data_IF_887972800207
#
_entry.id   IF_887972800207
#
_cell.length_a   1.000
_cell.length_b   1.000
_cell.length_c   1.000
_cell.angle_alpha   90.00
_cell.angle_beta   90.00
_cell.angle_gamma   90.00
#
_symmetry.space_group_name_H-M   'P 1'
#
loop_
_entity.id
_entity.type
_entity.pdbx_description
1 polymer ?
#
# COMPACT_ATOMS: atom_id res chain seq x y z
N UNK A 1 7.98 -8.30 -10.06
CA UNK A 1 7.21 -7.43 -9.01
C UNK A 1 6.52 -6.55 -9.37
N UNK A 2 5.44 -6.36 -8.88
CA UNK A 2 4.20 -5.29 -9.24
C UNK A 2 4.16 -4.40 -8.01
N UNK A 3 4.19 -3.03 -8.34
CA UNK A 3 3.74 -2.08 -6.93
C UNK A 3 3.16 -1.60 -7.05
N UNK A 4 1.75 -1.36 -6.30
CA UNK A 4 0.84 0.14 -6.12
C UNK A 4 0.47 0.00 -4.98
N UNK A 5 0.15 1.93 -4.72
CA UNK A 5 0.13 2.17 -3.50
C UNK A 5 -1.69 2.19 -3.62
N UNK A 6 -2.23 1.59 -2.59
CA UNK A 6 -3.63 1.55 -2.27
C UNK A 6 -4.49 2.60 -1.16
N UNK A 7 -4.19 3.66 -1.96
CA UNK A 7 -4.90 4.82 -0.99
C UNK A 7 -6.02 4.37 -0.43
N UNK A 8 -6.81 5.17 1.09
CA UNK A 8 -7.97 5.10 1.66
C UNK A 8 -8.89 5.94 1.01
N UNK A 9 -9.71 5.55 0.26
CA UNK A 9 -10.95 6.47 -0.10
C UNK A 9 -11.52 6.71 1.14
N UNK A 10 -11.55 8.14 1.94
CA UNK A 10 -12.18 8.30 2.31
C UNK A 10 -13.46 8.44 3.01
N UNK A 11 -14.46 7.23 3.49
CA UNK A 11 -16.08 7.79 3.84
C UNK A 11 -15.87 8.77 4.24
N UNK A 12 -16.72 9.11 2.94
CA UNK A 12 -17.68 10.88 3.68
C UNK A 12 -18.69 10.22 4.94
N UNK A 13 -18.56 10.84 6.11
CA UNK A 13 -19.41 11.44 6.53
C UNK A 13 -19.91 11.90 6.64
N UNK A 14 -21.30 12.30 6.35
CA UNK A 14 -22.47 12.79 6.02
C UNK A 14 -23.13 13.53 7.22
N UNK A 15 -22.29 14.22 8.39
CA UNK A 15 -23.25 14.54 9.67
C UNK A 15 -24.12 15.94 9.17
N UNK A 16 -24.91 15.55 8.69
CA UNK A 16 -26.22 16.82 8.53
C UNK A 16 -26.82 16.54 9.72
N UNK A 17 -27.05 18.09 10.43
CA UNK A 17 -27.90 18.44 11.33
C UNK A 17 -27.19 19.15 12.54
N UNK A 18 -27.41 20.32 12.08
CA UNK A 18 -27.25 21.67 13.30
C UNK A 18 -27.90 22.98 13.45
N UNK A 19 -29.07 22.50 13.25
CA UNK A 19 -29.94 24.48 12.93
C UNK A 19 -29.42 25.17 14.09
N UNK A 20 -28.89 26.75 13.30
CA UNK A 20 -29.08 27.84 14.09
C UNK A 20 -29.58 28.70 13.71
N UNK A 21 -30.59 28.94 14.05
CA UNK A 21 -31.66 29.97 14.68
C UNK A 21 -30.91 31.84 15.09
N UNK A 22 -31.85 32.82 14.76
CA UNK A 22 -30.96 33.64 14.90
C UNK A 22 -30.61 34.10 16.74
N UNK A 23 -30.65 33.93 17.42
CA UNK A 23 -30.88 34.09 18.72
C UNK A 23 -29.57 33.50 19.38
N UNK A 24 -28.66 32.74 18.34
CA UNK A 24 -26.98 32.27 19.30
C UNK A 24 -26.16 33.49 18.74
N UNK A 25 -26.78 33.97 17.50
CA UNK A 25 -25.63 35.05 17.00
C UNK A 25 -25.06 35.95 18.10
N UNK A 26 -25.55 36.43 19.42
CA UNK A 26 -25.43 37.48 20.26
C UNK A 26 -24.43 37.12 21.49
N UNK A 27 -24.13 35.89 21.90
CA UNK A 27 -23.39 35.45 22.88
C UNK A 27 -22.25 34.88 22.42
N UNK A 28 -21.80 34.63 21.26
CA UNK A 28 -20.87 34.36 20.54
C UNK A 28 -19.27 35.36 20.77
N UNK A 29 -19.94 36.17 20.58
CA UNK A 29 -18.98 37.56 20.45
C UNK A 29 -18.00 38.07 21.65
N UNK A 30 -18.69 38.01 22.87
CA UNK A 30 -17.80 38.28 23.91
C UNK A 30 -16.68 37.47 24.84
N UNK A 31 -16.81 36.25 24.10
CA UNK A 31 -15.67 34.70 24.57
C UNK A 31 -14.63 34.78 23.58
N UNK A 32 -14.64 35.30 22.41
CA UNK A 32 -13.78 34.75 20.77
C UNK A 32 -12.04 35.53 21.31
N UNK A 33 -11.52 35.27 22.61
CA UNK A 33 -10.31 36.02 23.24
C UNK A 33 -9.87 34.31 23.53
N UNK A 34 -8.63 34.47 22.91
CA UNK A 34 -7.22 32.98 23.25
C UNK A 34 -7.59 31.43 22.80
N UNK A 35 -7.69 31.32 22.33
CA UNK A 35 -7.43 29.78 21.52
C UNK A 35 -7.56 29.76 20.15
N UNK A 36 -6.12 30.03 19.36
CA UNK A 36 -5.68 29.49 18.27
C UNK A 36 -5.82 28.16 18.89
N UNK A 37 -6.61 27.31 18.70
CA UNK A 37 -6.66 25.53 18.27
C UNK A 37 -5.36 25.17 17.19
N UNK A 38 -4.59 25.35 17.31
CA UNK A 38 -4.17 24.65 16.00
C UNK A 38 -4.69 23.53 15.73
N UNK A 39 -5.32 23.29 14.56
CA UNK A 39 -6.44 22.01 13.85
C UNK A 39 -4.91 21.32 13.64
N UNK A 40 -4.31 20.14 14.43
CA UNK A 40 -3.58 19.75 13.63
C UNK A 40 -3.78 18.96 12.73
N UNK A 41 -3.46 19.06 11.23
CA UNK A 41 -3.77 18.41 9.80
C UNK A 41 -4.31 16.87 10.32
N UNK A 42 -5.34 15.98 10.62
CA UNK A 42 -4.99 14.58 10.71
C UNK A 42 -4.12 13.90 10.09
N UNK A 43 -3.02 13.41 11.34
CA UNK A 43 -2.24 12.43 10.93
C UNK A 43 -2.34 11.80 9.71
N UNK A 44 -1.48 12.11 8.49
CA UNK A 44 -2.11 11.42 7.24
C UNK A 44 -1.48 9.90 7.29
N UNK A 45 -2.80 9.28 7.24
CA UNK A 45 -3.15 7.97 7.34
C UNK A 45 -2.32 7.41 6.35
N UNK A 46 -1.42 6.17 7.40
CA UNK A 46 0.03 5.05 6.30
C UNK A 46 -1.22 4.53 5.53
N UNK A 47 -1.00 4.23 4.24
CA UNK A 47 -1.06 3.27 3.18
C UNK A 47 -1.56 2.02 3.98
N UNK A 48 -2.27 0.79 3.26
CA UNK A 48 -1.96 -0.40 3.40
C UNK A 48 -1.26 -0.87 2.44
N UNK A 49 -0.03 -2.09 2.85
CA UNK A 49 0.84 -2.32 2.29
C UNK A 49 0.45 -3.97 1.70
N UNK A 50 -0.06 -4.69 1.01
CA UNK A 50 -0.67 -5.93 0.59
C UNK A 50 0.63 -6.43 0.02
N UNK A 51 1.51 -7.63 0.55
CA UNK A 51 2.74 -8.17 -0.65
C UNK A 51 2.13 -9.59 -1.03
N UNK A 52 2.14 -9.50 -2.32
CA UNK A 52 1.39 -10.87 -3.16
C UNK A 52 2.78 -11.60 -3.56
N UNK A 53 3.14 -13.14 -3.25
CA UNK A 53 4.28 -13.59 -3.78
C UNK A 53 3.77 -14.72 -4.34
N UNK A 54 4.53 -15.48 -5.20
CA UNK A 54 4.18 -16.81 -6.03
C UNK A 54 4.89 -17.14 -6.04
N UNK A 55 5.14 -18.39 -5.41
CA UNK A 55 6.17 -19.43 -5.37
C UNK A 55 6.17 -20.53 -6.91
N UNK A 56 7.52 -20.51 -7.26
CA UNK A 56 7.79 -21.31 -8.50
C UNK A 56 7.41 -19.92 -9.47
N UNK A 57 7.24 -19.22 -9.70
CA UNK A 57 6.56 -17.99 -10.90
C UNK A 57 7.47 -17.74 -11.95
N UNK A 58 8.14 -18.09 -13.08
CA UNK A 58 8.82 -17.78 -14.17
C UNK A 58 8.94 -16.46 -14.16
N UNK A 59 9.82 -15.59 -14.88
CA UNK A 59 9.83 -14.49 -15.39
C UNK A 59 8.69 -14.30 -16.70
N UNK A 60 9.12 -15.31 -17.57
CA UNK A 60 8.03 -15.13 -19.04
C UNK A 60 6.48 -15.89 -18.52
N UNK A 61 5.81 -16.15 -17.58
CA UNK A 61 4.86 -16.74 -17.15
C UNK A 61 3.43 -16.17 -17.29
N UNK A 62 3.41 -14.42 -17.41
CA UNK A 62 2.25 -13.95 -17.38
C UNK A 62 2.58 -12.85 -18.58
N UNK A 63 1.39 -12.75 -18.91
CA UNK A 63 1.08 -11.79 -20.18
C UNK A 63 1.31 -10.83 -20.32
N UNK A 64 1.86 -9.80 -19.11
CA UNK A 64 2.47 -9.07 -18.92
C UNK A 64 3.69 -8.62 -19.42
N UNK A 65 4.61 -10.31 -19.57
CA UNK A 65 5.97 -10.40 -19.71
C UNK A 65 5.95 -10.63 -21.19
N UNK A 66 4.91 -10.93 -21.74
CA UNK A 66 4.98 -11.81 -23.51
C UNK A 66 4.13 -12.82 -23.90
N UNK A 67 3.86 -13.72 -22.61
CA UNK A 67 3.49 -15.02 -22.94
C UNK A 67 1.95 -14.52 -23.61
N UNK A 68 1.29 -15.72 -24.07
CA UNK A 68 0.13 -15.89 -24.65
C UNK A 68 -0.76 -16.59 -24.48
N UNK A 69 -0.48 -18.41 -23.76
CA UNK A 69 -0.81 -19.21 -23.62
C UNK A 69 -1.79 -19.27 -22.36
N UNK A 70 -1.61 -18.43 -21.08
CA UNK A 70 -2.21 -17.98 -20.28
C UNK A 70 -2.77 -16.63 -20.20
N UNK A 71 -4.07 -16.76 -19.82
CA UNK A 71 -4.70 -15.79 -19.39
C UNK A 71 -4.68 -15.33 -18.63
N UNK A 72 -3.73 -14.33 -17.71
CA UNK A 72 -3.52 -13.83 -16.73
C UNK A 72 -4.18 -11.67 -16.43
N UNK A 73 -5.47 -11.79 -16.95
CA UNK A 73 -5.64 -10.29 -16.63
C UNK A 73 -6.00 -9.69 -15.56
N UNK A 74 -6.05 -10.01 -14.46
CA UNK A 74 -6.15 -9.97 -13.47
C UNK A 74 -4.86 -8.61 -12.93
N UNK A 75 -3.74 -9.60 -12.94
CA UNK A 75 -1.99 -8.96 -12.91
C UNK A 75 -1.74 -8.54 -14.17
N UNK A 76 -1.82 -8.88 -15.23
CA UNK A 76 -1.48 -8.08 -16.32
C UNK A 76 -2.28 -6.45 -16.16
N UNK A 77 -3.27 -6.19 -15.58
CA UNK A 77 -4.28 -4.87 -15.07
C UNK A 77 -3.53 -4.42 -14.25
N UNK A 78 -3.36 -4.92 -13.32
CA UNK A 78 -1.83 -4.63 -12.11
C UNK A 78 -0.89 -4.46 -12.65
N UNK A 79 -0.40 -4.41 -13.74
CA UNK A 79 0.74 -4.13 -14.40
C UNK A 79 0.86 -2.90 -14.99
N UNK A 80 -0.12 -2.74 -15.57
CA UNK A 80 -0.57 -1.73 -16.03
C UNK A 80 -1.57 -0.23 -15.41
N UNK A 81 -1.93 -0.45 -14.77
CA UNK A 81 -2.26 0.31 -13.62
C UNK A 81 -0.93 0.76 -12.74
N UNK A 82 -0.08 0.36 -12.58
CA UNK A 82 0.83 0.08 -11.32
C UNK A 82 2.57 0.49 -12.28
N UNK A 83 3.60 0.09 -10.85
CA UNK A 83 5.05 -0.38 -11.75
C UNK A 83 4.88 -1.54 -11.67
N UNK A 84 5.63 -1.97 -13.06
CA UNK A 84 6.54 -3.16 -13.16
C UNK A 84 7.77 -3.03 -13.36
N UNK A 85 8.58 -3.94 -12.81
CA UNK A 85 10.04 -4.50 -12.54
C UNK A 85 10.16 -5.38 -13.48
N UNK A 86 11.09 -5.06 -14.32
CA UNK A 86 11.45 -5.78 -15.76
C UNK A 86 13.01 -7.06 -15.48
N UNK A 87 14.20 -5.78 -14.41
CA UNK A 87 15.15 -6.84 -13.66
C UNK A 87 15.01 -6.78 -11.86
N UNK A 88 13.95 -7.59 -11.58
CA UNK A 88 13.86 -7.92 -10.31
C UNK A 88 14.26 -9.74 -9.78
N UNK A 89 15.27 -9.70 -9.31
CA UNK A 89 15.78 -11.07 -9.07
C UNK A 89 15.72 -11.02 -7.44
N UNK A 90 14.86 -12.83 -7.34
CA UNK A 90 15.13 -13.18 -6.25
C UNK A 90 16.64 -13.32 -5.37
N UNK A 91 16.31 -12.95 -4.01
CA UNK A 91 17.71 -12.93 -3.17
C UNK A 91 18.50 -14.36 -3.32
N UNK A 92 17.60 -15.80 -3.57
CA UNK A 92 18.01 -16.81 -4.01
C UNK A 92 17.32 -17.82 -4.75
N UNK A 93 17.85 -18.65 -5.72
CA UNK A 93 16.66 -19.72 -6.52
C UNK A 93 16.61 -20.65 -5.56
N UNK A 94 16.74 -20.74 -4.30
CA UNK A 94 15.77 -21.30 -3.74
C UNK A 94 14.69 -21.11 -2.32
N UNK A 95 13.60 -21.71 -2.19
CA UNK A 95 12.39 -21.16 -1.47
C UNK A 95 12.53 -20.67 -0.36
N UNK A 96 13.05 -21.44 0.45
CA UNK A 96 13.36 -21.07 1.66
C UNK A 96 14.16 -20.03 2.04
N UNK A 97 15.47 -20.21 1.16
CA UNK A 97 16.41 -19.09 1.14
C UNK A 97 15.71 -17.84 0.69
N UNK A 98 15.15 -17.52 -0.57
CA UNK A 98 14.13 -16.68 -0.86
C UNK A 98 13.32 -15.88 0.08
N UNK A 99 13.05 -16.92 0.70
CA UNK A 99 12.00 -15.94 1.66
C UNK A 99 12.92 -15.65 3.07
N UNK A 100 13.56 -15.91 3.37
CA UNK A 100 14.65 -15.39 4.24
C UNK A 100 15.08 -13.91 3.95
N UNK A 101 16.21 -14.12 2.48
CA UNK A 101 16.11 -12.72 2.29
C UNK A 101 15.29 -11.72 1.95
N UNK A 102 13.79 -12.16 1.58
CA UNK A 102 13.29 -11.10 1.27
C UNK A 102 12.42 -10.50 3.15
N UNK A 103 12.45 -11.40 3.58
CA UNK A 103 11.77 -10.84 5.15
C UNK A 103 12.68 -10.28 6.37
N UNK A 104 14.26 -10.54 6.03
CA UNK A 104 15.01 -9.98 6.72
C UNK A 104 15.73 -8.84 6.38
N UNK A 105 15.88 -8.51 5.15
CA UNK A 105 16.41 -7.90 4.10
C UNK A 105 18.29 -8.19 4.10
N UNK A 106 18.69 -9.43 4.81
CA UNK A 106 19.70 -9.81 4.16
C UNK A 106 19.95 -10.34 2.84
N UNK A 107 21.03 -10.42 2.82
CA UNK A 107 21.54 -11.34 1.23
C UNK A 107 22.05 -13.12 2.12
N UNK A 108 21.89 -13.91 1.57
CA UNK A 108 22.20 -15.25 2.00
C UNK A 108 23.46 -15.81 2.81
N UNK A 109 24.02 -14.72 2.55
CA UNK A 109 25.74 -14.80 2.96
C UNK A 109 25.94 -14.46 4.42
N UNK A 110 24.68 -13.58 5.13
CA UNK A 110 24.65 -13.28 6.63
C UNK A 110 23.13 -13.93 6.88
N UNK A 111 22.40 -14.38 5.97
CA UNK A 111 20.83 -15.20 6.46
C UNK A 111 21.47 -16.27 7.28
N UNK A 112 20.40 -16.55 8.04
CA UNK A 112 20.58 -18.06 8.58
C UNK A 112 20.37 -18.81 7.60
N UNK A 113 19.11 -19.09 7.32
CA UNK A 113 18.64 -19.99 6.29
C UNK A 113 18.82 -19.78 4.82
N UNK A 114 19.88 -20.61 4.68
CA UNK A 114 20.63 -20.79 3.45
C UNK A 114 20.36 -22.28 2.53
N UNK A 115 19.49 -23.38 3.08
CA UNK A 115 18.73 -24.25 2.14
C UNK A 115 17.30 -24.57 2.91
N UNK A 116 17.27 -25.47 2.10
CA UNK A 116 15.71 -25.71 2.28
C UNK A 116 15.73 -26.92 3.21
N UNK A 117 16.73 -27.88 3.84
CA UNK A 117 16.76 -28.98 4.50
C UNK A 117 17.30 -28.84 6.04
#
# INVERSE_FOLDING_TARGET
>A
MYARVIGRRALRRDGSGFLWGPAGLVVALLLGGCGDASVEPPAQALPNIIYMLADDLGYGELGSFGQEKILTPNLDRLAEEGIRFTQHYSGSPVCAPSRGTLMTGLHTGHSQIRDNF
#
